data_IF_828034213451
#
_entry.id   IF_828034213451
#
_cell.length_a   1.000
_cell.length_b   1.000
_cell.length_c   1.000
_cell.angle_alpha   90.00
_cell.angle_beta   90.00
_cell.angle_gamma   90.00
#
_symmetry.space_group_name_H-M   'P 1'
#
loop_
_entity.id
_entity.type
_entity.pdbx_description
1 polymer ?
#
# COMPACT_ATOMS: atom_id res chain seq x y z
N UNK A 1 -22.36 -73.20 36.96
CA UNK A 1 -23.16 -72.68 37.80
C UNK A 1 -23.97 -71.88 37.97
N UNK A 2 -24.67 -71.73 39.06
CA UNK A 2 -26.19 -70.27 39.63
C UNK A 2 -25.05 -69.14 39.67
N UNK A 3 -25.50 -68.03 39.80
CA UNK A 3 -27.25 -67.56 39.40
C UNK A 3 -26.64 -65.76 39.35
N UNK A 4 -27.51 -64.61 38.67
CA UNK A 4 -29.27 -64.84 38.66
C UNK A 4 -29.72 -63.64 37.92
N UNK A 5 -30.69 -62.95 37.51
CA UNK A 5 -31.10 -61.77 36.59
C UNK A 5 -31.76 -61.22 38.13
N UNK A 6 -32.80 -60.24 37.26
CA UNK A 6 -33.17 -59.16 35.96
C UNK A 6 -33.77 -57.70 35.92
N UNK A 7 -34.34 -57.52 34.78
CA UNK A 7 -35.01 -56.72 34.75
C UNK A 7 -34.66 -55.11 35.10
N UNK A 8 -34.87 -53.80 34.66
CA UNK A 8 -36.29 -53.38 34.11
C UNK A 8 -36.44 -52.12 33.01
N UNK A 9 -36.94 -52.73 31.76
CA UNK A 9 -37.72 -51.34 30.78
C UNK A 9 -37.80 -49.81 31.40
N UNK A 10 -37.54 -49.19 30.10
CA UNK A 10 -39.02 -48.39 29.46
C UNK A 10 -38.26 -47.05 29.19
N UNK A 11 -38.70 -46.86 27.17
CA UNK A 11 -39.39 -47.12 26.20
C UNK A 11 -39.44 -46.03 25.64
N UNK A 12 -39.72 -46.70 24.28
CA UNK A 12 -40.53 -46.36 22.64
C UNK A 12 -40.05 -44.11 22.76
N UNK A 13 -39.48 -43.88 21.62
CA UNK A 13 -40.00 -43.44 20.28
C UNK A 13 -41.71 -43.31 20.27
N UNK A 14 -41.14 -42.46 19.44
CA UNK A 14 -42.00 -41.68 17.95
C UNK A 14 -43.32 -41.78 17.73
N UNK A 15 -43.74 -40.01 17.31
CA UNK A 15 -45.03 -39.82 16.37
C UNK A 15 -46.24 -40.27 16.29
N UNK A 16 -47.25 -39.59 15.59
CA UNK A 16 -47.60 -38.34 14.62
C UNK A 16 -49.00 -38.10 14.70
N UNK A 17 -49.26 -36.42 14.60
CA UNK A 17 -50.33 -35.88 14.10
C UNK A 17 -51.34 -35.16 15.04
N UNK A 18 -52.86 -34.86 14.60
CA UNK A 18 -53.15 -34.03 13.46
C UNK A 18 -53.72 -32.79 13.54
N UNK A 19 -55.05 -32.32 12.79
CA UNK A 19 -55.19 -31.26 11.84
C UNK A 19 -56.71 -30.55 13.14
N UNK A 20 -57.07 -29.10 12.91
CA UNK A 20 -58.23 -28.68 13.01
C UNK A 20 -58.32 -27.46 12.64
N UNK A 21 -59.65 -27.07 12.22
CA UNK A 21 -59.39 -25.40 11.47
C UNK A 21 -60.68 -24.61 12.52
N UNK A 22 -60.57 -22.92 12.21
CA UNK A 22 -61.46 -22.22 12.15
C UNK A 22 -61.54 -21.31 11.10
N UNK A 23 -62.78 -20.13 11.21
CA UNK A 23 -63.02 -19.72 9.82
C UNK A 23 -63.62 -18.15 10.44
N UNK A 24 -64.19 -16.75 8.68
CA UNK A 24 -64.50 -16.13 8.85
C UNK A 24 -64.20 -14.46 9.37
N UNK A 25 -64.51 -13.21 8.04
CA UNK A 25 -64.71 -12.16 8.14
C UNK A 25 -65.32 -11.50 8.61
N UNK A 26 -64.75 -9.66 9.15
CA UNK A 26 -65.51 -8.78 8.32
C UNK A 26 -64.29 -7.75 8.29
N UNK A 27 -64.64 -6.53 7.50
CA UNK A 27 -65.29 -5.74 6.83
C UNK A 27 -65.40 -4.26 7.57
N UNK A 28 -64.98 -2.88 6.71
CA UNK A 28 -65.24 -1.51 6.71
C UNK A 28 -64.24 -1.23 7.99
N UNK A 29 -63.97 0.33 8.08
CA UNK A 29 -63.66 1.30 6.69
C UNK A 29 -64.11 2.96 7.07
N UNK A 30 -63.08 3.54 5.93
CA UNK A 30 -62.80 4.70 6.17
C UNK A 30 -61.80 5.68 6.54
N UNK A 31 -61.53 6.77 6.75
CA UNK A 31 -61.81 7.70 5.62
C UNK A 31 -60.65 9.24 5.50
N UNK A 32 -60.41 9.08 4.25
CA UNK A 32 -60.44 10.51 3.44
C UNK A 32 -58.97 11.10 3.71
N UNK A 33 -58.32 12.03 2.93
CA UNK A 33 -58.82 13.05 1.96
C UNK A 33 -58.00 12.82 0.33
N UNK A 34 -58.68 12.93 -0.66
CA UNK A 34 -58.10 13.01 -1.92
C UNK A 34 -57.73 14.90 -2.07
N UNK A 35 -56.97 15.23 -3.33
CA UNK A 35 -58.12 15.70 -4.69
C UNK A 35 -56.78 14.99 -5.73
N UNK A 36 -57.44 14.69 -6.86
CA UNK A 36 -56.77 14.58 -8.39
C UNK A 36 -56.98 15.68 -9.23
N UNK A 37 -56.12 15.86 -9.94
CA UNK A 37 -56.64 15.93 -11.42
C UNK A 37 -55.99 15.58 -12.47
N UNK A 38 -56.71 15.02 -13.31
CA UNK A 38 -56.31 14.73 -14.44
C UNK A 38 -56.26 15.65 -15.65
N UNK A 39 -55.55 15.45 -16.89
CA UNK A 39 -56.10 16.23 -18.01
C UNK A 39 -54.76 15.41 -19.15
N UNK A 40 -55.88 15.04 -20.28
CA UNK A 40 -55.12 14.02 -20.92
C UNK A 40 -54.87 14.68 -22.10
N UNK A 41 -54.58 14.13 -23.42
CA UNK A 41 -54.92 15.10 -24.92
C UNK A 41 -54.55 16.08 -25.09
N UNK A 42 -53.41 16.43 -26.11
CA UNK A 42 -53.57 16.09 -27.58
C UNK A 42 -52.12 16.68 -28.26
N UNK A 43 -51.98 16.24 -29.78
CA UNK A 43 -50.85 16.57 -30.56
C UNK A 43 -50.61 17.89 -31.09
N UNK A 44 -49.20 18.12 -31.08
CA UNK A 44 -48.88 19.33 -31.51
C UNK A 44 -47.49 19.09 -32.19
N UNK A 45 -47.56 19.07 -33.75
CA UNK A 45 -45.87 19.13 -34.43
C UNK A 45 -45.46 20.71 -34.39
N UNK A 46 -44.28 19.97 -33.60
CA UNK A 46 -43.04 21.71 -33.56
C UNK A 46 -42.24 21.03 -35.08
N UNK A 47 -42.35 22.10 -36.23
CA UNK A 47 -41.01 21.92 -37.23
C UNK A 47 -39.67 22.53 -36.44
N UNK A 48 -38.88 21.67 -36.43
CA UNK A 48 -37.56 22.02 -35.98
C UNK A 48 -37.01 23.20 -37.26
N UNK A 49 -37.20 24.51 -37.08
CA UNK A 49 -35.93 25.27 -37.66
C UNK A 49 -34.87 25.34 -37.76
N UNK A 50 -33.42 24.75 -38.85
CA UNK A 50 -32.54 24.61 -38.55
C UNK A 50 -31.87 25.29 -37.89
N UNK A 51 -31.28 25.15 -36.97
CA UNK A 51 -30.10 26.13 -36.21
C UNK A 51 -29.01 25.53 -36.77
N UNK A 52 -28.32 26.27 -37.11
CA UNK A 52 -26.63 26.39 -37.91
C UNK A 52 -25.93 26.71 -36.29
N UNK A 53 -25.50 25.52 -36.05
CA UNK A 53 -24.79 25.31 -34.34
C UNK A 53 -23.63 26.57 -35.11
N UNK A 54 -23.62 27.58 -34.25
CA UNK A 54 -21.89 28.02 -34.60
C UNK A 54 -21.11 27.19 -33.52
N UNK A 55 -20.22 26.23 -34.41
CA UNK A 55 -19.16 25.56 -33.84
C UNK A 55 -18.14 26.63 -32.63
N UNK A 56 -18.48 27.71 -32.85
CA UNK A 56 -17.27 28.33 -32.46
C UNK A 56 -17.68 28.46 -30.83
N UNK A 57 -18.75 28.58 -30.38
CA UNK A 57 -19.52 28.41 -28.75
C UNK A 57 -19.13 27.43 -27.92
N UNK A 58 -19.41 25.91 -28.30
CA UNK A 58 -19.60 25.05 -27.69
C UNK A 58 -17.63 24.16 -27.18
N UNK A 59 -17.03 24.92 -28.02
CA UNK A 59 -15.51 24.20 -27.77
C UNK A 59 -14.84 25.45 -26.03
N UNK A 60 -15.56 26.70 -25.89
CA UNK A 60 -15.07 26.90 -25.08
C UNK A 60 -15.92 26.14 -23.50
N UNK A 61 -17.24 26.02 -23.49
CA UNK A 61 -18.05 25.12 -22.49
C UNK A 61 -17.56 24.11 -22.27
N UNK A 62 -17.12 22.81 -23.72
CA UNK A 62 -16.65 21.85 -23.12
C UNK A 62 -15.00 21.80 -22.73
N UNK A 63 -14.42 22.63 -22.74
CA UNK A 63 -12.71 22.99 -22.34
C UNK A 63 -12.91 23.26 -20.81
N UNK A 64 -14.06 24.35 -20.39
CA UNK A 64 -14.20 24.06 -19.15
C UNK A 64 -14.79 23.13 -18.03
N UNK A 65 -15.98 22.09 -18.27
CA UNK A 65 -16.58 20.52 -18.33
C UNK A 65 -14.66 19.65 -17.98
N UNK A 66 -14.09 19.52 -18.97
CA UNK A 66 -12.64 19.62 -18.71
C UNK A 66 -11.95 19.91 -17.64
N UNK A 67 -12.09 21.17 -17.36
CA UNK A 67 -10.95 21.86 -16.12
C UNK A 67 -11.62 21.49 -15.41
N UNK A 68 -13.28 21.36 -14.95
CA UNK A 68 -13.75 21.03 -14.18
C UNK A 68 -13.53 19.49 -13.30
N UNK A 69 -13.76 18.62 -14.38
CA UNK A 69 -13.34 17.21 -14.23
C UNK A 69 -12.08 16.81 -13.84
N UNK A 70 -11.01 17.73 -14.59
CA UNK A 70 -10.09 17.75 -14.42
C UNK A 70 -9.47 18.15 -12.47
N UNK A 71 -10.01 19.36 -12.09
CA UNK A 71 -10.40 19.70 -10.43
C UNK A 71 -10.55 18.16 -9.87
N UNK A 72 -11.83 17.84 -10.37
CA UNK A 72 -12.49 16.60 -9.29
C UNK A 72 -11.59 15.31 -9.30
N UNK A 73 -10.37 14.93 -10.04
CA UNK A 73 -9.71 14.35 -10.58
C UNK A 73 -8.84 14.45 -9.24
N UNK A 74 -8.34 15.82 -9.82
CA UNK A 74 -7.36 16.34 -8.45
C UNK A 74 -7.94 15.99 -6.95
N UNK A 75 -8.89 16.36 -6.55
CA UNK A 75 -9.71 16.57 -5.39
C UNK A 75 -9.75 14.96 -4.91
N UNK A 76 -9.97 13.97 -5.59
CA UNK A 76 -10.38 12.47 -5.68
C UNK A 76 -8.90 12.36 -5.36
N UNK A 77 -8.12 12.18 -6.22
CA UNK A 77 -6.72 10.90 -6.26
C UNK A 77 -5.66 11.75 -4.86
N UNK A 78 -6.04 13.47 -3.78
CA UNK A 78 -5.55 13.94 -2.74
C UNK A 78 -6.06 13.58 -1.78
N UNK A 79 -7.83 13.35 -1.74
CA UNK A 79 -8.13 12.58 -0.50
C UNK A 79 -8.14 10.67 -1.02
N UNK A 80 -7.66 9.81 -1.73
CA UNK A 80 -7.17 8.75 -1.52
C UNK A 80 -5.67 8.44 -1.33
N UNK A 81 -5.24 9.13 -1.44
CA UNK A 81 -3.31 9.44 -1.09
C UNK A 81 -3.71 9.71 0.64
N UNK A 82 -4.25 10.36 0.61
CA UNK A 82 -4.17 10.28 2.38
C UNK A 82 -4.83 9.34 3.49
N UNK A 83 -5.41 8.48 2.54
CA UNK A 83 -5.79 7.21 3.11
C UNK A 83 -4.68 5.93 2.48
N UNK A 84 -3.98 6.48 1.64
CA UNK A 84 -3.07 5.74 1.06
C UNK A 84 -3.89 4.70 0.49
N UNK A 85 -4.89 5.13 -0.21
CA UNK A 85 -5.52 3.63 -0.85
C UNK A 85 -5.60 3.90 -2.68
N UNK A 86 -5.79 2.53 -3.31
CA UNK A 86 -5.44 2.21 -4.79
C UNK A 86 -6.53 2.67 -5.73
N UNK A 87 -6.17 3.99 -6.55
CA UNK A 87 -7.80 4.35 -7.47
C UNK A 87 -7.78 3.64 -8.58
N UNK A 88 -8.73 3.22 -8.67
CA UNK A 88 -9.28 2.23 -9.74
C UNK A 88 -9.49 3.34 -10.69
N UNK A 89 -9.63 2.55 -12.04
CA UNK A 89 -10.26 3.40 -13.54
C UNK A 89 -12.10 3.63 -13.54
N UNK A 90 -12.28 2.27 -12.50
CA UNK A 90 -14.06 2.02 -12.79
C UNK A 90 -14.35 3.42 -11.62
N UNK A 91 -13.50 3.56 -10.61
CA UNK A 91 -14.00 4.68 -9.54
C UNK A 91 -13.52 5.72 -10.02
N UNK A 92 -13.07 6.10 -10.37
CA UNK A 92 -12.65 7.75 -11.70
C UNK A 92 -13.90 7.50 -12.39
N UNK A 93 -14.34 6.67 -13.14
CA UNK A 93 -15.30 7.08 -14.29
C UNK A 93 -16.54 7.07 -13.21
N UNK A 94 -16.63 6.28 -12.07
CA UNK A 94 -18.15 6.44 -11.44
C UNK A 94 -18.15 7.45 -11.12
N UNK A 95 -17.16 8.29 -10.27
CA UNK A 95 -17.25 9.58 -9.20
C UNK A 95 -16.72 11.05 -9.50
N UNK A 96 -15.95 10.78 -10.93
CA UNK A 96 -16.14 11.76 -11.87
C UNK A 96 -16.50 12.48 -13.08
N UNK A 97 -16.65 10.93 -13.49
CA UNK A 97 -16.85 11.10 -15.34
C UNK A 97 -18.16 10.97 -15.56
N UNK A 98 -19.12 10.00 -14.75
CA UNK A 98 -20.34 9.98 -14.76
C UNK A 98 -20.54 9.19 -15.82
N UNK A 99 -21.85 9.58 -16.65
CA UNK A 99 -21.53 9.18 -18.15
C UNK A 99 -20.19 9.16 -19.15
N UNK A 100 -19.87 10.34 -18.83
CA UNK A 100 -18.63 10.57 -19.92
C UNK A 100 -17.65 9.97 -19.86
N UNK A 101 -17.25 8.36 -19.57
CA UNK A 101 -16.32 7.61 -19.45
C UNK A 101 -15.00 7.50 -20.62
N UNK A 102 -15.40 8.02 -21.78
CA UNK A 102 -14.58 8.29 -22.82
C UNK A 102 -14.12 9.94 -22.76
N UNK A 103 -13.66 10.78 -21.66
CA UNK A 103 -12.96 11.39 -21.83
C UNK A 103 -11.98 11.43 -20.96
N UNK A 104 -11.98 10.46 -20.17
CA UNK A 104 -10.93 9.99 -19.38
C UNK A 104 -9.67 10.08 -19.45
N UNK A 105 -9.00 10.22 -21.17
CA UNK A 105 -7.30 10.25 -21.34
C UNK A 105 -7.14 12.14 -21.13
N UNK A 106 -8.26 12.45 -21.89
CA UNK A 106 -8.12 14.46 -21.73
C UNK A 106 -8.05 14.92 -20.20
N UNK A 107 -9.21 14.14 -19.21
CA UNK A 107 -9.44 14.99 -18.02
C UNK A 107 -8.18 14.25 -17.26
N UNK A 108 -7.47 13.56 -17.41
CA UNK A 108 -6.29 12.98 -16.64
C UNK A 108 -4.95 13.59 -17.34
N UNK A 109 -4.91 13.61 -18.55
CA UNK A 109 -3.72 14.91 -19.01
C UNK A 109 -3.88 16.10 -18.50
N UNK A 110 -4.73 16.50 -18.43
CA UNK A 110 -5.03 17.90 -17.64
C UNK A 110 -5.41 17.64 -16.37
N UNK A 111 -5.36 16.86 -15.29
CA UNK A 111 -5.48 16.66 -14.14
C UNK A 111 -3.64 16.49 -14.18
N UNK A 112 -3.09 15.89 -14.71
CA UNK A 112 -1.68 15.78 -14.38
C UNK A 112 -0.91 16.67 -14.27
N UNK A 113 -0.99 17.83 -15.54
CA UNK A 113 -0.37 19.15 -15.63
C UNK A 113 -0.75 19.47 -13.98
N UNK A 114 -2.09 20.09 -13.30
CA UNK A 114 -2.22 20.51 -12.20
C UNK A 114 -1.86 19.91 -11.13
N UNK A 115 -1.42 18.51 -11.01
CA UNK A 115 -1.44 17.92 -10.14
C UNK A 115 0.30 18.36 -9.89
N UNK A 116 1.49 18.09 -10.99
CA UNK A 116 2.57 18.53 -11.06
C UNK A 116 2.86 19.98 -10.78
N UNK A 117 1.55 20.93 -11.54
CA UNK A 117 2.49 22.26 -11.17
C UNK A 117 2.02 22.73 -9.75
N UNK A 118 0.89 22.35 -9.21
CA UNK A 118 0.36 22.53 -8.27
C UNK A 118 1.15 22.22 -6.68
N UNK A 119 0.93 20.78 -6.91
CA UNK A 119 1.34 19.61 -5.81
C UNK A 119 2.63 19.15 -5.98
N UNK A 120 3.17 19.07 -7.24
CA UNK A 120 4.52 18.38 -7.32
C UNK A 120 3.92 16.99 -6.98
N UNK A 121 2.89 16.54 -7.47
CA UNK A 121 2.72 14.92 -7.73
C UNK A 121 2.77 14.60 -9.21
N UNK A 122 2.59 13.37 -9.10
CA UNK A 122 1.45 12.90 -10.24
C UNK A 122 1.00 11.56 -9.83
N UNK A 123 0.03 10.89 -11.14
CA UNK A 123 -1.04 10.17 -11.00
C UNK A 123 -0.55 8.90 -11.46
N UNK A 124 0.42 7.90 -11.10
CA UNK A 124 1.19 6.73 -11.85
C UNK A 124 0.38 5.24 -11.66
N UNK A 125 0.06 4.72 -13.01
CA UNK A 125 -0.48 3.56 -13.42
C UNK A 125 0.52 2.54 -12.84
N UNK A 126 -0.14 1.37 -11.46
CA UNK A 126 0.27 0.84 -11.24
C UNK A 126 0.98 -0.93 -11.91
N UNK A 127 1.44 -1.65 -11.97
CA UNK A 127 2.14 -2.73 -13.13
C UNK A 127 1.30 -3.83 -12.14
N UNK A 128 0.47 -4.58 -13.29
CA UNK A 128 -0.52 -5.96 -13.20
C UNK A 128 0.13 -6.64 -11.92
N UNK A 129 -0.77 -7.01 -10.78
CA UNK A 129 -0.35 -7.96 -9.74
C UNK A 129 0.43 -8.71 -10.05
N UNK A 130 0.23 -9.78 -11.66
CA UNK A 130 1.23 -11.02 -11.91
C UNK A 130 2.44 -10.61 -12.49
N UNK A 131 2.84 -9.39 -12.43
CA UNK A 131 4.10 -8.86 -12.79
C UNK A 131 5.37 -9.76 -12.03
N UNK A 132 5.12 -10.35 -11.11
CA UNK A 132 5.93 -11.37 -10.33
C UNK A 132 6.48 -12.61 -10.69
N UNK A 133 5.56 -12.76 -11.62
CA UNK A 133 5.35 -14.03 -12.73
C UNK A 133 6.60 -13.31 -13.86
N UNK A 134 6.42 -12.30 -14.05
CA UNK A 134 7.56 -11.89 -15.63
C UNK A 134 8.96 -11.53 -15.02
N UNK A 135 9.09 -11.25 -13.77
CA UNK A 135 10.60 -10.76 -13.70
C UNK A 135 11.40 -12.14 -12.63
N UNK A 136 10.93 -12.89 -12.12
CA UNK A 136 11.58 -14.43 -12.23
C UNK A 136 11.67 -15.10 -13.35
N UNK A 137 10.58 -15.07 -14.25
CA UNK A 137 11.03 -15.47 -15.63
C UNK A 137 11.78 -15.11 -16.44
N UNK A 138 12.12 -13.67 -15.74
CA UNK A 138 13.30 -12.81 -17.12
C UNK A 138 15.05 -13.02 -16.43
N UNK A 139 15.28 -14.06 -15.45
CA UNK A 139 16.32 -14.88 -16.14
C UNK A 139 16.13 -15.13 -17.32
N UNK A 140 17.62 -15.49 -18.00
CA UNK A 140 18.14 -15.63 -18.96
C UNK A 140 17.12 -16.43 -20.15
N UNK A 141 16.86 -17.40 -19.67
CA UNK A 141 16.04 -18.36 -20.69
C UNK A 141 15.29 -17.83 -21.35
N UNK A 142 14.29 -16.66 -20.83
CA UNK A 142 13.18 -16.74 -21.50
C UNK A 142 13.71 -15.77 -22.66
N UNK A 143 15.02 -14.82 -22.56
CA UNK A 143 15.26 -14.13 -23.89
C UNK A 143 16.09 -14.55 -24.84
N UNK A 144 16.92 -15.82 -24.32
CA UNK A 144 17.50 -17.00 -25.98
C UNK A 144 16.23 -17.56 -26.24
N UNK A 145 15.51 -18.45 -25.20
CA UNK A 145 14.07 -18.87 -26.35
C UNK A 145 13.02 -17.99 -27.21
N UNK A 146 12.83 -16.69 -26.78
CA UNK A 146 12.34 -15.70 -27.49
C UNK A 146 13.02 -15.73 -28.73
N UNK A 147 14.83 -15.46 -28.73
CA UNK A 147 15.09 -15.36 -29.67
C UNK A 147 15.18 -15.91 -31.17
N UNK A 148 15.45 -17.54 -30.17
CA UNK A 148 15.53 -18.94 -31.15
C UNK A 148 14.24 -18.90 -32.07
N UNK A 149 13.08 -18.44 -31.18
CA UNK A 149 11.34 -18.94 -31.84
C UNK A 149 10.54 -17.85 -32.93
N UNK A 150 10.77 -16.62 -32.83
CA UNK A 150 10.85 -15.70 -33.87
C UNK A 150 9.01 -15.16 -33.55
N UNK A 151 8.71 -15.21 -32.28
CA UNK A 151 7.24 -15.56 -31.92
C UNK A 151 7.18 -13.56 -32.15
N UNK A 152 6.49 -13.26 -33.03
CA UNK A 152 6.06 -11.25 -33.05
C UNK A 152 5.34 -10.99 -31.18
N UNK A 153 6.21 -10.00 -30.96
CA UNK A 153 5.57 -9.24 -30.05
C UNK A 153 4.37 -9.18 -29.67
N UNK A 154 3.97 -9.60 -28.80
CA UNK A 154 2.34 -9.86 -28.82
C UNK A 154 2.07 -8.70 -27.74
N UNK A 155 1.16 -7.95 -28.14
CA UNK A 155 1.25 -6.97 -27.44
C UNK A 155 1.25 -6.45 -26.03
N UNK A 156 1.67 -5.38 -25.69
CA UNK A 156 1.70 -5.48 -23.75
C UNK A 156 0.97 -5.54 -23.22
N UNK A 157 0.98 -6.38 -21.72
CA UNK A 157 -0.36 -6.70 -20.90
C UNK A 157 -0.72 -5.37 -20.58
N UNK A 158 -2.05 -5.52 -20.97
CA UNK A 158 -3.25 -4.06 -20.58
C UNK A 158 -2.87 -4.08 -18.84
N UNK A 159 -2.45 -2.78 -19.04
CA UNK A 159 -2.14 -1.82 -17.60
C UNK A 159 -3.34 -2.47 -16.30
N UNK A 160 -3.02 -2.08 -15.30
CA UNK A 160 -3.39 -2.32 -14.39
C UNK A 160 -4.97 -1.95 -14.41
N UNK A 161 -5.15 -0.66 -14.93
CA UNK A 161 -6.17 0.00 -14.54
C UNK A 161 -6.36 0.92 -13.28
N UNK A 162 -5.64 0.67 -12.53
CA UNK A 162 -4.68 0.82 -10.96
C UNK A 162 -3.98 1.94 -10.83
N UNK A 163 -4.55 3.04 -10.62
CA UNK A 163 -3.27 4.04 -10.37
C UNK A 163 -2.98 4.58 -8.52
N UNK A 164 -1.77 5.19 -8.30
CA UNK A 164 -1.19 5.90 -6.87
C UNK A 164 -0.40 7.15 -7.50
N UNK A 165 -0.93 8.18 -6.38
CA UNK A 165 -0.35 9.66 -6.60
C UNK A 165 1.14 9.53 -6.22
N UNK A 166 2.52 9.78 -6.29
CA UNK A 166 3.30 9.43 -6.19
C UNK A 166 3.80 11.09 -6.16
N UNK A 167 4.75 11.49 -5.04
CA UNK A 167 5.64 12.86 -5.09
C UNK A 167 6.25 12.89 -6.07
N UNK A 168 6.42 14.12 -7.28
CA UNK A 168 7.64 14.68 -8.09
C UNK A 168 8.80 15.46 -7.50
N UNK A 169 8.49 15.84 -6.29
CA UNK A 169 9.84 16.80 -6.11
C UNK A 169 11.34 15.63 -5.91
N UNK A 170 11.97 16.86 -6.01
CA UNK A 170 13.49 16.15 -6.10
C UNK A 170 14.08 15.60 -4.65
N UNK A 171 14.34 14.70 -4.59
CA UNK A 171 14.90 13.80 -3.56
C UNK A 171 15.68 14.74 -2.83
N UNK A 172 16.40 15.92 -3.13
CA UNK A 172 17.38 16.39 -2.82
C UNK A 172 16.75 17.83 -2.24
N UNK A 173 16.01 18.05 -2.45
CA UNK A 173 15.04 19.10 -1.83
C UNK A 173 14.61 18.73 -0.70
N UNK A 174 14.13 17.26 -0.67
CA UNK A 174 13.65 16.87 0.52
C UNK A 174 14.75 16.29 1.33
N UNK A 175 15.97 16.09 1.20
CA UNK A 175 16.88 16.16 1.62
C UNK A 175 17.37 17.64 3.06
N UNK A 176 17.43 18.72 1.93
CA UNK A 176 17.60 19.58 2.22
C UNK A 176 16.64 20.07 3.68
N UNK A 177 15.38 19.73 3.08
CA UNK A 177 14.31 19.91 3.77
C UNK A 177 14.03 19.49 5.57
N UNK A 178 14.79 18.42 5.48
CA UNK A 178 15.11 17.88 6.36
C UNK A 178 16.17 17.54 7.54
N UNK A 179 16.87 18.37 6.85
CA UNK A 179 18.11 18.65 7.45
C UNK A 179 17.89 20.09 8.67
N UNK A 180 18.31 19.61 9.62
CA UNK A 180 18.40 20.61 11.48
C UNK A 180 19.28 22.08 10.69
N UNK A 181 18.78 23.07 11.12
CA UNK A 181 19.31 24.60 11.21
C UNK A 181 19.26 24.65 12.43
N UNK A 182 20.61 24.63 12.85
CA UNK A 182 20.74 25.55 14.31
C UNK A 182 19.90 26.43 14.95
N UNK A 183 19.44 27.66 14.46
CA UNK A 183 18.98 28.95 14.16
C UNK A 183 17.69 28.46 14.67
N UNK A 184 17.18 27.79 13.85
CA UNK A 184 15.69 27.57 13.93
C UNK A 184 15.09 26.40 14.78
N UNK A 185 16.03 25.41 15.48
CA UNK A 185 16.19 24.69 16.29
C UNK A 185 15.75 25.72 17.89
N UNK A 186 17.38 26.84 17.84
CA UNK A 186 17.08 27.51 18.63
C UNK A 186 15.80 28.34 19.14
N UNK A 187 15.36 28.85 17.62
CA UNK A 187 13.76 29.85 17.53
C UNK A 187 12.97 28.92 18.34
N UNK A 188 12.87 27.62 17.71
CA UNK A 188 11.60 26.60 18.00
C UNK A 188 11.87 26.10 19.70
N UNK A 189 13.42 26.22 20.20
CA UNK A 189 13.07 25.83 21.72
C UNK A 189 12.96 27.55 22.34
N UNK A 190 13.06 28.16 22.62
CA UNK A 190 13.14 29.79 22.54
C UNK A 190 10.90 29.80 23.03
N UNK A 191 10.44 29.39 21.92
CA UNK A 191 8.90 29.76 21.51
C UNK A 191 8.46 28.66 22.32
N UNK A 192 9.29 27.52 22.66
CA UNK A 192 8.33 26.60 23.32
C UNK A 192 8.33 26.22 24.84
N UNK A 193 9.45 27.35 25.11
CA UNK A 193 9.60 27.53 26.45
C UNK A 193 9.04 28.73 26.93
N UNK A 194 8.04 29.45 26.42
CA UNK A 194 7.24 30.66 26.88
C UNK A 194 5.38 29.83 27.61
N UNK A 195 5.03 28.95 26.70
CA UNK A 195 4.21 28.05 27.22
C UNK A 195 4.07 27.16 28.25
N UNK A 196 4.51 27.95 29.52
CA UNK A 196 4.82 26.84 30.91
C UNK A 196 3.68 25.93 31.16
N UNK A 197 3.22 25.41 30.54
CA UNK A 197 2.55 24.24 30.81
C UNK A 197 3.29 22.82 30.58
N UNK A 198 3.41 21.74 31.44
CA UNK A 198 4.12 20.42 31.64
C UNK A 198 3.11 19.84 31.01
N UNK A 199 2.51 19.47 29.63
CA UNK A 199 1.77 18.85 28.64
C UNK A 199 2.98 17.92 27.88
N UNK A 200 3.21 16.41 28.28
CA UNK A 200 4.31 15.36 27.63
C UNK A 200 3.66 15.19 26.44
N UNK A 201 2.73 16.26 25.98
CA UNK A 201 2.33 16.49 24.32
C UNK A 201 2.83 16.94 23.60
N UNK A 202 3.93 18.12 24.23
CA UNK A 202 4.97 19.02 23.66
C UNK A 202 5.77 18.39 22.26
N UNK A 203 5.31 19.68 21.38
CA UNK A 203 5.96 19.45 19.79
C UNK A 203 7.17 19.20 19.62
N UNK A 204 7.80 17.66 19.47
CA UNK A 204 9.32 17.89 19.23
C UNK A 204 10.25 18.96 18.33
N UNK A 205 10.75 19.41 18.46
CA UNK A 205 11.72 20.31 17.75
C UNK A 205 12.42 19.73 17.23
N UNK A 206 12.61 19.58 15.53
CA UNK A 206 13.01 19.38 14.64
C UNK A 206 14.85 20.53 14.26
N UNK A 207 14.17 21.73 14.05
CA UNK A 207 15.18 22.82 13.31
C UNK A 207 15.08 22.74 12.10
N UNK A 208 14.08 21.87 11.76
CA UNK A 208 14.11 21.43 10.13
C UNK A 208 12.81 22.46 9.32
N UNK A 209 12.64 22.84 8.09
CA UNK A 209 11.51 22.99 7.44
C UNK A 209 10.16 21.70 7.48
N UNK A 210 10.84 20.42 7.71
CA UNK A 210 9.81 19.29 7.62
C UNK A 210 9.25 19.57 9.24
N UNK A 211 8.12 19.56 9.97
CA UNK A 211 8.05 19.18 11.12
C UNK A 211 7.69 17.38 11.15
N UNK A 212 8.02 16.30 11.29
CA UNK A 212 8.11 15.30 11.22
C UNK A 212 7.36 14.83 12.32
N UNK A 213 6.89 15.16 13.30
CA UNK A 213 5.90 14.83 14.67
C UNK A 213 4.33 14.73 14.00
N UNK A 214 4.21 16.01 13.39
CA UNK A 214 2.93 16.54 12.47
C UNK A 214 2.18 16.08 11.19
N UNK A 215 3.52 15.75 10.57
CA UNK A 215 3.49 15.45 9.03
C UNK A 215 3.42 14.24 8.78
N UNK A 216 3.59 13.11 9.44
CA UNK A 216 3.19 11.99 8.73
C UNK A 216 3.16 11.52 10.09
N UNK A 217 3.01 9.80 9.87
CA UNK A 217 2.95 8.39 10.79
C UNK A 217 4.74 7.80 10.52
N UNK A 218 5.51 8.54 11.14
CA UNK A 218 6.81 8.12 11.25
C UNK A 218 7.23 6.87 11.59
N UNK A 219 6.04 6.67 13.07
CA UNK A 219 6.94 5.19 13.31
C UNK A 219 5.94 4.00 12.44
N UNK A 220 4.92 4.32 11.83
CA UNK A 220 4.42 3.19 11.10
C UNK A 220 5.01 2.79 9.70
N UNK A 221 5.85 4.41 9.17
CA UNK A 221 6.39 4.27 7.83
C UNK A 221 8.00 3.71 8.15
N UNK A 222 8.33 3.79 9.47
CA UNK A 222 9.94 2.78 9.83
C UNK A 222 9.46 1.54 10.21
N UNK A 223 8.22 0.99 10.22
CA UNK A 223 7.84 -0.64 10.59
C UNK A 223 7.46 -0.93 9.31
N UNK A 224 6.98 -0.32 7.85
CA UNK A 224 6.73 -0.41 7.06
C UNK A 224 7.88 -0.97 6.17
N UNK A 225 9.17 0.33 6.14
CA UNK A 225 10.08 0.00 5.50
C UNK A 225 10.95 -0.83 6.14
N UNK A 226 10.72 -1.73 7.51
CA UNK A 226 11.74 -2.80 8.12
C UNK A 226 11.38 -4.18 7.57
N UNK A 227 10.21 -4.02 8.03
CA UNK A 227 9.50 -5.14 6.76
C UNK A 227 9.68 -5.56 5.46
N UNK A 228 9.70 -4.07 4.77
CA UNK A 228 10.45 -4.58 3.36
C UNK A 228 11.73 -4.82 3.13
N UNK A 229 12.36 -4.15 3.91
CA UNK A 229 14.19 -4.58 4.10
C UNK A 229 14.24 -6.14 4.68
N UNK A 230 13.21 -6.63 5.61
CA UNK A 230 13.57 -8.12 6.01
C UNK A 230 12.92 -8.86 4.64
N UNK A 231 12.19 -8.58 4.15
CA UNK A 231 11.24 -9.33 2.96
C UNK A 231 12.66 -9.56 2.04
N UNK A 232 13.11 -8.41 1.65
CA UNK A 232 13.88 -8.27 0.47
C UNK A 232 15.57 -8.93 0.63
N UNK A 233 16.18 -8.85 2.51
CA UNK A 233 17.31 -9.85 2.40
C UNK A 233 16.75 -11.39 2.47
N UNK A 234 15.33 -11.63 2.80
CA UNK A 234 15.19 -13.14 2.96
C UNK A 234 15.30 -13.71 1.07
N UNK A 235 15.39 -12.90 0.07
CA UNK A 235 15.29 -13.29 -1.14
C UNK A 235 13.87 -12.95 -1.94
N UNK A 236 13.71 -12.37 -1.44
CA UNK A 236 12.10 -11.24 -2.06
C UNK A 236 10.63 -11.54 -1.65
N UNK A 237 11.27 -13.49 -0.42
CA UNK A 237 9.93 -13.75 -0.10
C UNK A 237 10.37 -13.95 1.70
N UNK A 238 9.16 -14.07 2.69
CA UNK A 238 9.38 -14.37 4.06
C UNK A 238 8.18 -15.51 4.61
N UNK A 239 8.65 -16.28 5.18
CA UNK A 239 7.51 -17.49 6.11
C UNK A 239 6.60 -16.32 7.43
N UNK A 240 5.42 -16.43 7.01
CA UNK A 240 5.23 -16.36 7.98
C UNK A 240 5.56 -16.57 9.65
N UNK A 241 5.81 -17.36 9.51
CA UNK A 241 7.04 -17.89 11.00
C UNK A 241 7.91 -17.01 11.32
N UNK A 242 9.01 -16.94 10.23
CA UNK A 242 10.04 -15.89 10.16
C UNK A 242 9.71 -14.53 10.36
N UNK A 243 8.72 -13.81 9.76
CA UNK A 243 8.32 -12.54 9.91
C UNK A 243 8.17 -12.19 11.09
N UNK A 244 7.11 -12.93 11.80
CA UNK A 244 6.66 -12.91 13.11
C UNK A 244 7.67 -13.22 13.99
N UNK A 245 9.12 -13.92 14.24
CA UNK A 245 9.95 -13.94 14.77
C UNK A 245 10.77 -12.97 14.65
N UNK A 246 11.03 -12.29 13.37
CA UNK A 246 11.83 -11.18 13.31
C UNK A 246 10.85 -9.98 13.89
N UNK A 247 9.73 -9.95 13.60
CA UNK A 247 9.22 -8.80 14.65
C UNK A 247 8.81 -8.90 15.87
N UNK A 248 8.91 -9.69 16.88
CA UNK A 248 8.93 -9.94 17.92
C UNK A 248 10.43 -9.70 18.70
N UNK A 249 11.74 -9.92 17.75
CA UNK A 249 12.93 -9.07 18.05
C UNK A 249 12.88 -8.20 18.14
N UNK A 250 11.86 -7.03 17.47
CA UNK A 250 11.59 -5.61 16.69
C UNK A 250 10.64 -5.37 18.27
N UNK A 251 10.34 -5.96 19.22
CA UNK A 251 9.32 -5.60 20.69
C UNK A 251 7.99 -5.75 19.60
N UNK A 252 8.30 -6.08 18.59
CA UNK A 252 6.68 -5.93 17.85
C UNK A 252 5.84 -7.54 17.89
N UNK A 253 5.84 -7.93 19.07
CA UNK A 253 4.89 -9.41 18.77
C UNK A 253 3.36 -9.22 18.86
N UNK A 254 3.07 -9.97 18.78
CA UNK A 254 1.91 -10.52 18.50
C UNK A 254 0.67 -9.43 18.99
N UNK A 255 0.88 -9.10 20.51
CA UNK A 255 0.49 -8.39 21.24
C UNK A 255 1.05 -6.55 21.31
N UNK A 256 1.71 -6.78 20.84
CA UNK A 256 2.34 -5.23 20.11
C UNK A 256 1.80 -4.37 19.47
N UNK A 257 1.43 -3.30 19.18
CA UNK A 257 1.06 -2.17 18.40
C UNK A 257 1.97 -1.01 17.56
N UNK A 258 1.82 -0.86 16.72
CA UNK A 258 2.72 0.39 16.05
C UNK A 258 1.88 1.53 16.35
N UNK A 259 2.71 2.77 16.44
CA UNK A 259 2.24 4.18 16.87
C UNK A 259 1.85 4.54 15.56
N UNK A 260 1.24 5.70 15.89
CA UNK A 260 0.15 6.31 14.94
C UNK A 260 0.40 7.74 15.72
N UNK A 261 0.54 8.85 14.06
CA UNK A 261 0.34 10.39 14.50
C UNK A 261 -1.06 10.64 15.09
N UNK A 262 -1.23 11.47 15.32
CA UNK A 262 -2.43 12.46 15.76
C UNK A 262 -3.55 12.62 14.76
N UNK A 263 -2.81 12.60 13.17
CA UNK A 263 -3.90 12.21 12.43
C UNK A 263 -4.92 11.29 12.45
N UNK A 264 -4.31 10.09 13.15
CA UNK A 264 -5.05 8.54 13.19
C UNK A 264 -5.79 8.77 13.99
N UNK A 265 -7.17 7.92 13.93
CA UNK A 265 -8.75 7.93 14.37
C UNK A 265 -8.21 6.63 15.61
N UNK A 266 -7.03 6.25 15.86
CA UNK A 266 -6.70 5.36 17.17
C UNK A 266 -4.75 5.89 17.24
N UNK A 267 -4.47 6.27 18.19
CA UNK A 267 -3.20 6.42 18.72
C UNK A 267 -2.13 5.18 18.26
N UNK A 268 -2.68 3.99 18.51
CA UNK A 268 -2.06 3.18 18.28
C UNK A 268 -2.49 1.56 17.41
N UNK A 269 -2.27 0.93 16.76
CA UNK A 269 -2.92 -0.46 15.46
C UNK A 269 -1.83 -1.62 16.43
N UNK A 270 -2.70 -2.72 16.46
CA UNK A 270 -2.09 -4.36 16.71
C UNK A 270 -1.34 -4.59 14.84
N UNK A 271 -0.12 -5.28 15.65
CA UNK A 271 0.43 -5.72 14.66
C UNK A 271 -0.42 -6.29 13.36
N UNK A 272 -0.79 -7.45 13.84
CA UNK A 272 -1.74 -8.16 12.56
C UNK A 272 -3.04 -6.93 12.08
N UNK A 273 -3.08 -6.25 13.05
CA UNK A 273 -4.25 -5.34 11.66
C UNK A 273 -3.61 -4.24 10.79
N UNK A 274 -1.94 -3.62 11.26
CA UNK A 274 -1.62 -3.31 10.39
C UNK A 274 -1.13 -3.67 9.33
N UNK A 275 -0.33 -5.16 9.33
CA UNK A 275 -0.09 -5.96 7.89
C UNK A 275 -1.30 -6.01 7.24
N UNK A 276 -2.51 -5.95 7.81
CA UNK A 276 -3.78 -6.31 7.05
C UNK A 276 -4.35 -4.97 6.65
N UNK A 277 -3.57 -3.76 7.19
CA UNK A 277 -4.34 -2.34 6.19
C UNK A 277 -2.55 -2.43 5.02
N UNK A 278 -1.42 -2.88 5.67
CA UNK A 278 -0.34 -2.56 4.16
C UNK A 278 -1.33 -3.84 2.74
N UNK A 279 -1.28 -4.93 3.20
CA UNK A 279 -2.61 -5.65 1.99
C UNK A 279 -3.07 -4.63 1.63
N UNK A 280 -3.98 -4.28 2.47
CA UNK A 280 -5.55 -3.68 1.77
C UNK A 280 -4.35 -2.07 0.49
N UNK A 281 -3.40 -1.64 0.87
CA UNK A 281 -3.07 -0.12 0.53
C UNK A 281 -1.71 -0.99 -0.67
N UNK A 282 -1.62 -2.14 -0.82
CA UNK A 282 -0.76 -2.75 -2.22
C UNK A 282 0.51 -3.15 -1.34
N UNK A 283 1.44 -2.64 -0.06
CA UNK A 283 2.63 -2.20 0.02
C UNK A 283 3.32 -3.72 0.35
N UNK A 284 2.29 -4.86 1.15
CA UNK A 284 2.53 -6.38 0.72
C UNK A 284 1.58 -7.11 0.02
N UNK A 285 2.06 -8.08 -0.18
CA UNK A 285 1.07 -9.40 -0.07
C UNK A 285 1.81 -10.98 0.97
N UNK A 286 0.46 -11.75 0.73
CA UNK A 286 0.22 -12.54 1.45
C UNK A 286 -0.14 -13.99 0.84
N UNK A 287 1.07 -15.10 0.37
CA UNK A 287 0.40 -15.71 -0.70
C UNK A 287 0.86 -17.59 0.24
N UNK A 288 -0.40 -18.18 -0.57
CA UNK A 288 -0.15 -19.64 0.02
C UNK A 288 1.22 -20.44 -0.94
N UNK A 289 1.87 -20.90 -0.23
CA UNK A 289 2.44 -21.64 -1.26
C UNK A 289 2.14 -22.69 -1.77
N UNK A 290 1.58 -22.76 -3.14
CA UNK A 290 0.96 -23.40 -3.93
C UNK A 290 -0.05 -23.23 -4.44
N UNK A 291 -0.75 -22.14 -4.10
CA UNK A 291 -1.76 -21.28 -4.67
C UNK A 291 -1.44 -20.05 -6.24
N UNK A 292 -0.20 -20.97 -7.16
CA UNK A 292 -0.25 -20.69 -8.42
C UNK A 292 -1.81 -20.59 -9.09
N UNK A 293 -2.45 -19.69 -9.45
CA UNK A 293 -3.79 -19.92 -10.23
C UNK A 293 -3.51 -19.99 -11.71
N UNK A 294 -2.85 -21.38 -11.95
CA UNK A 294 -2.75 -21.90 -13.51
C UNK A 294 -3.68 -21.20 -14.24
N UNK A 295 -3.74 -20.32 -15.21
CA UNK A 295 -4.84 -19.70 -15.97
C UNK A 295 -5.10 -20.88 -17.28
N UNK A 296 -6.08 -21.73 -17.41
CA UNK A 296 -6.93 -22.38 -18.40
C UNK A 296 -6.85 -23.68 -18.77
N UNK A 297 -6.95 -24.48 -17.96
CA UNK A 297 -6.99 -26.12 -18.26
C UNK A 297 -8.57 -26.21 -18.30
N UNK A 298 -8.20 -27.13 -19.54
CA UNK A 298 -10.70 -27.96 -19.66
C UNK A 298 -10.51 -28.38 -18.43
N UNK A 299 -11.71 -28.62 -18.45
CA UNK A 299 -12.34 -29.88 -17.69
C UNK A 299 -11.79 -31.01 -17.27
N UNK A 300 -10.70 -31.63 -16.71
CA UNK A 300 -10.41 -32.88 -16.76
C UNK A 300 -10.54 -33.20 -15.49
N UNK A 301 -11.21 -35.00 -14.68
CA UNK A 301 -11.50 -35.77 -13.97
C UNK A 301 -10.19 -35.61 -12.87
N UNK A 302 -10.64 -35.26 -11.88
CA UNK A 302 -9.75 -34.88 -10.86
C UNK A 302 -8.77 -36.40 -10.58
N UNK A 303 -7.47 -37.11 -10.51
CA UNK A 303 -7.30 -38.30 -9.61
C UNK A 303 -7.19 -38.02 -8.34
N UNK A 304 -8.06 -39.37 -7.38
CA UNK A 304 -8.17 -39.64 -6.29
C UNK A 304 -7.17 -38.99 -5.44
N UNK A 305 -7.78 -38.31 -3.97
CA UNK A 305 -6.96 -37.64 -3.24
C UNK A 305 -6.41 -38.83 -2.16
N UNK A 306 -4.89 -39.20 -2.54
CA UNK A 306 -4.35 -39.77 -1.62
C UNK A 306 -4.54 -39.15 -0.46
N UNK A 307 -4.74 -39.67 1.18
CA UNK A 307 -5.00 -39.06 2.28
C UNK A 307 -3.53 -38.49 2.61
N UNK A 308 -3.42 -37.14 2.49
CA UNK A 308 -1.81 -36.60 2.62
C UNK A 308 -2.21 -36.05 3.87
N UNK A 309 -1.59 -36.04 5.05
CA UNK A 309 -1.16 -35.49 6.49
C UNK A 309 -2.10 -33.60 6.36
N UNK A 310 -3.21 -33.59 7.44
CA UNK A 310 -3.53 -32.32 7.20
C UNK A 310 -3.21 -30.95 7.36
N UNK A 311 -2.15 -31.35 8.32
CA UNK A 311 -1.09 -29.94 9.10
C UNK A 311 0.16 -29.82 8.72
N UNK A 312 0.90 -30.54 6.76
CA UNK A 312 1.84 -30.10 6.77
C UNK A 312 1.81 -29.40 5.75
N UNK A 313 2.00 -28.09 5.97
CA UNK A 313 3.03 -27.23 4.89
C UNK A 313 2.04 -25.84 4.04
N UNK A 314 0.96 -25.83 4.06
CA UNK A 314 0.32 -24.36 3.68
C UNK A 314 1.16 -23.18 4.06
N UNK A 315 2.38 -23.32 3.94
CA UNK A 315 3.83 -21.87 4.64
C UNK A 315 2.94 -20.93 3.60
N UNK A 316 2.22 -19.58 4.56
CA UNK A 316 1.99 -18.39 4.29
C UNK A 316 3.20 -17.47 4.44
N UNK A 317 3.03 -16.77 2.68
CA UNK A 317 4.58 -16.47 2.38
C UNK A 317 4.41 -14.69 2.20
N UNK A 318 5.19 -13.88 2.84
CA UNK A 318 4.90 -12.44 2.58
C UNK A 318 5.79 -12.01 1.79
N UNK A 319 5.52 -11.15 0.73
CA UNK A 319 6.09 -10.74 -0.26
C UNK A 319 5.61 -9.37 -0.72
N UNK A 320 6.68 -8.44 -1.24
CA UNK A 320 6.44 -6.93 -1.77
C UNK A 320 5.17 -7.11 -2.30
N UNK A 321 4.49 -6.04 -2.21
CA UNK A 321 3.38 -5.89 -3.37
C UNK A 321 3.40 -4.76 -4.57
N UNK A 322 2.75 -4.88 -5.11
CA UNK A 322 3.22 -3.73 -6.87
C UNK A 322 3.34 -2.28 -6.11
N UNK A 323 2.86 -1.80 -5.31
CA UNK A 323 2.85 0.09 -4.76
C UNK A 323 4.16 0.01 -4.28
N UNK A 324 4.71 -1.20 -3.35
CA UNK A 324 6.32 -0.70 -2.63
C UNK A 324 7.36 -0.77 -4.15
N UNK A 325 7.05 -1.43 -5.10
CA UNK A 325 7.85 -1.21 -6.20
C UNK A 325 7.83 -0.12 -7.22
N UNK A 326 6.57 1.08 -6.92
CA UNK A 326 6.26 2.21 -7.35
C UNK A 326 6.46 3.62 -6.75
N UNK A 327 6.52 3.10 -5.29
CA UNK A 327 6.86 3.84 -4.50
C UNK A 327 8.03 4.10 -3.97
N UNK A 328 8.75 3.46 -3.20
CA UNK A 328 10.28 2.97 -2.96
C UNK A 328 10.84 2.24 -3.75
N UNK A 329 10.70 1.17 -4.03
CA UNK A 329 11.94 0.23 -4.83
C UNK A 329 12.69 -0.49 -4.32
N UNK A 330 13.26 -1.31 -4.37
CA UNK A 330 14.52 -2.57 -3.95
C UNK A 330 15.82 -1.78 -3.70
N UNK A 331 15.79 -0.45 -4.83
CA UNK A 331 17.43 -0.22 -4.63
C UNK A 331 17.32 1.06 -3.36
N UNK A 332 16.65 1.69 -3.19
CA UNK A 332 15.96 2.79 -2.32
C UNK A 332 16.21 1.86 -0.57
N UNK A 333 15.34 0.56 -0.53
CA UNK A 333 15.64 -0.13 0.85
C UNK A 333 16.96 -0.75 0.68
N UNK A 334 17.37 -1.14 0.05
CA UNK A 334 19.09 -1.51 -0.16
C UNK A 334 19.96 -0.48 0.24
N UNK A 335 20.14 0.91 0.01
CA UNK A 335 20.95 1.76 0.40
C UNK A 335 20.29 1.94 1.51
N UNK A 336 19.11 2.48 2.01
CA UNK A 336 18.81 2.53 3.70
C UNK A 336 19.55 1.43 4.36
N UNK A 337 19.11 0.30 4.43
CA UNK A 337 19.83 -0.76 5.09
C UNK A 337 21.55 -0.67 4.90
N UNK A 338 21.75 -0.19 4.03
CA UNK A 338 23.39 -0.23 3.99
C UNK A 338 24.07 0.61 4.72
N UNK A 339 23.42 2.02 4.22
CA UNK A 339 23.72 3.13 5.37
C UNK A 339 23.22 3.26 6.98
N UNK A 340 22.53 2.40 7.44
CA UNK A 340 22.22 2.47 8.73
C UNK A 340 22.96 1.04 9.21
N UNK A 341 23.72 -0.05 8.30
CA UNK A 341 24.34 -0.74 8.99
C UNK A 341 25.64 -0.51 8.98
N UNK A 342 25.85 0.80 8.28
CA UNK A 342 27.80 1.42 7.86
C UNK A 342 27.87 2.44 9.55
N UNK A 343 26.49 3.32 9.61
CA UNK A 343 26.44 4.20 10.48
C UNK A 343 26.75 3.68 11.95
N UNK A 344 25.74 2.60 12.32
CA UNK A 344 25.97 1.61 13.10
C UNK A 344 27.07 1.18 13.69
N UNK A 345 27.76 0.92 12.71
CA UNK A 345 29.31 0.17 13.07
C UNK A 345 30.60 1.19 13.23
N UNK A 346 30.32 2.56 12.62
CA UNK A 346 30.66 3.66 13.06
C UNK A 346 30.88 4.21 14.46
N UNK A 347 29.36 3.98 14.82
CA UNK A 347 29.22 4.42 16.31
C UNK A 347 30.29 3.62 17.25
N UNK A 348 29.98 1.98 17.00
CA UNK A 348 30.51 1.37 17.95
C UNK A 348 31.97 1.07 17.69
N UNK A 349 32.71 1.35 16.48
CA UNK A 349 34.00 1.50 16.27
C UNK A 349 34.60 2.92 17.11
N UNK A 350 33.61 3.64 17.47
CA UNK A 350 34.08 5.15 17.74
C UNK A 350 34.22 4.96 19.56
N UNK A 351 33.10 3.65 19.98
CA UNK A 351 33.25 3.53 21.95
C UNK A 351 34.41 2.52 21.90
N UNK A 352 34.83 1.85 20.92
CA UNK A 352 35.74 1.11 21.29
C UNK A 352 37.56 1.48 20.98
N UNK A 353 37.42 2.84 20.54
CA UNK A 353 38.53 3.50 20.26
C UNK A 353 38.81 4.62 21.93
N UNK A 354 37.86 5.21 22.69
CA UNK A 354 38.14 5.84 24.10
C UNK A 354 39.04 5.21 25.17
N UNK A 355 38.54 3.33 24.71
CA UNK A 355 38.78 2.87 26.23
C UNK A 355 41.03 2.29 25.94
N UNK A 356 41.28 2.79 25.35
CA UNK A 356 42.54 2.52 25.26
C UNK A 356 43.47 3.77 25.33
N UNK A 357 43.64 4.87 25.33
CA UNK A 357 44.63 5.73 24.61
C UNK A 357 44.42 6.83 26.09
N UNK A 358 44.94 6.28 27.59
CA UNK A 358 45.02 6.87 28.90
C UNK A 358 46.39 7.22 28.83
N UNK A 359 47.40 7.57 27.71
CA UNK A 359 48.65 7.06 27.81
C UNK A 359 49.31 8.37 26.44
N UNK A 360 50.28 9.16 26.83
CA UNK A 360 51.27 9.89 25.97
C UNK A 360 50.48 10.68 25.02
N UNK A 361 51.42 12.18 25.03
CA UNK A 361 51.03 12.91 24.30
C UNK A 361 51.96 13.02 22.57
N UNK A 362 51.13 14.06 21.74
CA UNK A 362 52.41 14.47 21.07
C UNK A 362 52.77 14.12 19.56
N UNK A 363 52.26 14.33 18.21
CA UNK A 363 52.63 14.65 17.41
C UNK A 363 52.73 13.59 16.08
N UNK A 364 51.56 13.71 15.43
CA UNK A 364 51.33 13.80 14.00
C UNK A 364 49.94 13.66 13.35
N UNK A 365 49.94 15.53 13.52
CA UNK A 365 48.95 15.77 12.75
C UNK A 365 49.13 15.99 11.25
N UNK A 366 47.56 15.90 10.47
CA UNK A 366 47.47 15.81 8.62
C UNK A 366 48.14 14.12 8.64
N UNK A 367 47.04 13.66 8.24
CA UNK A 367 46.99 12.16 7.74
C UNK A 367 45.36 11.49 7.78
N UNK A 368 45.31 11.48 9.21
CA UNK A 368 43.90 10.81 9.29
C UNK A 368 42.59 11.12 8.38
N UNK A 369 42.69 12.22 8.35
CA UNK A 369 41.55 12.81 7.50
C UNK A 369 40.78 12.35 6.28
N UNK A 370 41.44 11.66 5.42
CA UNK A 370 41.62 11.49 4.06
C UNK A 370 41.33 9.77 3.67
N UNK A 371 41.23 9.07 4.64
CA UNK A 371 41.25 7.58 4.79
C UNK A 371 39.76 7.36 5.48
N UNK A 372 38.88 8.26 6.90
CA UNK A 372 37.81 7.66 6.99
C UNK A 372 36.52 8.05 5.62
N UNK A 373 36.89 8.49 5.14
CA UNK A 373 35.50 8.63 3.96
C UNK A 373 35.62 7.74 3.27
N UNK A 374 36.85 7.30 2.64
CA UNK A 374 36.76 5.91 1.70
C UNK A 374 36.64 5.04 2.62
N UNK A 375 36.65 4.90 3.63
CA UNK A 375 36.71 3.38 4.42
C UNK A 375 34.91 3.09 4.28
N UNK A 376 34.25 3.88 5.03
CA UNK A 376 32.88 4.31 5.15
C UNK A 376 31.97 4.05 3.26
N UNK A 377 32.28 5.05 2.54
CA UNK A 377 32.22 3.92 0.88
C UNK A 377 32.23 2.56 0.40
N UNK A 378 33.52 2.12 1.23
CA UNK A 378 33.80 0.56 0.67
C UNK A 378 32.95 -0.44 1.71
N UNK A 379 32.61 0.22 3.05
CA UNK A 379 31.14 -1.12 3.56
C UNK A 379 30.41 -0.78 3.34
N UNK A 380 29.94 0.43 2.87
CA UNK A 380 28.47 0.80 2.43
C UNK A 380 28.34 -0.20 1.11
N UNK A 381 29.43 -0.33 0.00
CA UNK A 381 28.87 -1.03 -1.39
C UNK A 381 29.31 -2.70 -0.94
N UNK A 382 30.14 -2.43 -0.08
CA UNK A 382 29.97 -4.58 0.71
C UNK A 382 29.07 -4.67 0.79
N UNK A 383 28.03 -3.72 2.23
CA UNK A 383 26.31 -4.63 2.83
C UNK A 383 25.43 -4.36 1.44
N UNK A 384 25.66 -3.19 0.67
CA UNK A 384 24.44 -3.46 -0.51
C UNK A 384 24.84 -4.32 -1.80
N UNK A 385 25.79 -4.76 -1.79
CA UNK A 385 26.23 -5.91 -2.61
C UNK A 385 26.45 -7.05 -1.92
N UNK A 386 25.68 -7.04 -0.45
CA UNK A 386 25.31 -8.42 0.22
C UNK A 386 23.92 -8.45 0.33
N UNK A 387 22.86 -7.53 0.51
CA UNK A 387 21.41 -7.25 0.11
C UNK A 387 21.53 -7.40 -1.41
N UNK A 388 22.11 -7.32 -2.38
CA UNK A 388 22.13 -7.61 -3.32
C UNK A 388 21.57 -8.76 -3.93
N UNK A 389 22.90 -9.59 -3.31
CA UNK A 389 23.16 -10.92 -3.31
C UNK A 389 22.28 -11.91 -2.69
N UNK A 390 21.82 -11.60 -1.46
CA UNK A 390 20.56 -12.00 -0.61
C UNK A 390 19.19 -12.00 -1.42
N UNK A 391 18.92 -11.14 -2.57
CA UNK A 391 17.91 -10.92 -2.95
C UNK A 391 17.56 -11.41 -4.16
N UNK A 392 18.77 -12.27 -4.54
CA UNK A 392 18.35 -13.01 -5.45
C UNK A 392 19.45 -12.39 -6.83
N UNK A 393 19.70 -11.15 -6.85
CA UNK A 393 20.84 -10.03 -7.64
C UNK A 393 19.66 -9.14 -8.01
N UNK A 394 20.26 -8.38 -8.72
CA UNK A 394 19.75 -6.95 -10.09
C UNK A 394 18.32 -6.53 -9.22
N UNK A 395 18.53 -5.51 -8.50
CA UNK A 395 17.17 -4.48 -7.51
C UNK A 395 16.68 -3.64 -8.05
N UNK A 396 15.44 -3.39 -8.82
CA UNK A 396 14.26 -3.08 -8.95
C UNK A 396 14.64 -1.45 -8.54
N UNK A 397 14.35 -0.85 -9.54
CA UNK A 397 14.44 0.82 -9.55
C UNK A 397 12.73 1.50 -9.44
N UNK A 398 12.57 2.32 -8.55
CA UNK A 398 11.21 2.96 -8.85
C UNK A 398 10.45 2.56 -10.09
N UNK A 399 9.86 2.84 -10.86
CA UNK A 399 8.90 2.79 -12.10
C UNK A 399 8.09 3.95 -12.13
#
# INVERSE_FOLDING_TARGET
>A
MARAGPSRTQRSQRAPQPSQSQSQRPVRGGRRVAVEDDEDENTGEHDDPDMDIDESQGRGDADAELDRKASDLVRFALFMEHKRTLIRREDISKKVLGSNSRSFNPVLERAQKLLRKTFAMELVELQARNYREQDVAAGDDLQEARNATGVKKKTAAAGSKTYILRSTLDPIIIEHAARTDERLYEEQIADGQEDGEDDDDMARCYGSIISWSSSDQLGAMGVLHTILALILANGRSMSDLDLRANLKRLGLSSTGSVSMNAQSTHKSLPIDTYLGQLMKQGYIDRIKQGETKATGGKRGRAPAATQGNPDENQALEWHWGHRSYSEIGEQAVATFVAEFMVERNRDNDAEDDDDEDGRAAQGRGKGRAKQADGGGDKKLKTVYGAIERAAGGNLSKIK
#
